data_IF_630972354207
#
_entry.id   IF_630972354207
#
_cell.length_a   1.000
_cell.length_b   1.000
_cell.length_c   1.000
_cell.angle_alpha   90.00
_cell.angle_beta   90.00
_cell.angle_gamma   90.00
#
_symmetry.space_group_name_H-M   'P 1'
#
loop_
_entity.id
_entity.type
_entity.pdbx_description
1 polymer ?
#
# COMPACT_ATOMS: atom_id res chain seq x y z
N UNK A 1 -8.61 3.65 -16.41
CA UNK A 1 -7.92 2.30 -16.00
C UNK A 1 -6.35 2.24 -16.19
N UNK A 2 -5.44 2.94 -14.87
CA UNK A 2 -4.02 3.14 -14.65
C UNK A 2 -3.04 2.21 -15.58
N UNK A 3 -2.45 2.05 -16.55
CA UNK A 3 -1.43 1.72 -16.87
C UNK A 3 -0.40 1.80 -15.88
N UNK A 4 0.81 0.56 -15.28
CA UNK A 4 1.61 0.66 -15.00
C UNK A 4 2.92 0.55 -15.36
N UNK A 5 3.46 1.75 -15.87
CA UNK A 5 4.65 1.54 -16.85
C UNK A 5 6.04 1.10 -16.12
N UNK A 6 6.65 -0.08 -16.27
CA UNK A 6 8.21 -0.31 -16.09
C UNK A 6 9.12 0.54 -16.44
N UNK A 7 9.67 1.28 -15.97
CA UNK A 7 10.91 1.88 -16.55
C UNK A 7 12.42 0.60 -16.61
N UNK A 8 12.60 0.46 -17.41
CA UNK A 8 14.10 -0.20 -17.40
C UNK A 8 15.07 0.77 -16.98
N UNK A 9 16.61 -0.07 -16.78
CA UNK A 9 17.62 1.01 -15.98
C UNK A 9 18.40 1.54 -17.26
N UNK A 10 17.87 1.68 -18.58
CA UNK A 10 18.76 1.89 -19.74
C UNK A 10 17.82 3.15 -20.28
N UNK A 11 18.21 4.29 -20.70
CA UNK A 11 17.71 5.23 -21.43
C UNK A 11 17.31 5.01 -22.50
N UNK A 12 15.83 4.77 -22.92
CA UNK A 12 15.43 4.61 -24.22
C UNK A 12 13.95 5.53 -24.10
N UNK A 13 13.96 6.64 -24.75
CA UNK A 13 12.60 7.48 -25.10
C UNK A 13 12.05 6.80 -25.74
N UNK A 14 11.07 6.24 -25.15
CA UNK A 14 9.48 5.77 -25.71
C UNK A 14 8.62 6.77 -25.93
N UNK A 15 8.39 7.15 -26.98
CA UNK A 15 7.14 8.14 -27.97
C UNK A 15 5.82 7.44 -27.21
N UNK A 16 4.51 8.53 -26.89
CA UNK A 16 3.50 8.61 -26.45
C UNK A 16 2.02 7.18 -27.20
N UNK A 17 3.02 6.26 -27.60
CA UNK A 17 2.20 4.92 -27.94
C UNK A 17 0.98 4.87 -26.14
N UNK A 18 -0.37 4.89 -27.07
CA UNK A 18 -1.23 4.48 -26.20
C UNK A 18 -0.90 3.10 -25.74
N UNK A 19 -1.27 2.18 -23.98
CA UNK A 19 -1.39 0.83 -23.61
C UNK A 19 -1.48 0.22 -24.32
N UNK A 20 -0.95 -0.51 -25.48
CA UNK A 20 -0.87 -1.98 -25.68
C UNK A 20 -1.45 -2.91 -24.68
N UNK A 21 -2.79 -3.39 -24.81
CA UNK A 21 -3.27 -3.88 -23.75
C UNK A 21 -2.64 -5.32 -23.27
N UNK A 22 -2.37 -5.14 -21.82
CA UNK A 22 -1.36 -6.18 -21.30
C UNK A 22 -2.08 -7.40 -20.65
N UNK A 23 -2.08 -7.97 -22.46
CA UNK A 23 -2.12 -9.77 -22.33
C UNK A 23 -2.07 -10.45 -20.88
N UNK A 24 -3.23 -11.22 -20.89
CA UNK A 24 -3.34 -11.82 -19.94
C UNK A 24 -1.50 -12.94 -19.63
N UNK A 25 -1.31 -13.00 -21.18
CA UNK A 25 0.15 -13.79 -21.01
C UNK A 25 1.63 -12.93 -20.31
N UNK A 26 1.20 -11.58 -20.57
CA UNK A 26 2.06 -10.64 -19.93
C UNK A 26 1.84 -10.71 -18.06
N UNK A 27 0.75 -10.36 -17.91
CA UNK A 27 0.20 -10.83 -16.57
C UNK A 27 1.07 -12.13 -15.57
N UNK A 28 0.59 -12.74 -16.28
CA UNK A 28 1.26 -14.83 -16.46
C UNK A 28 2.56 -14.16 -15.95
N UNK A 29 3.37 -14.38 -16.87
CA UNK A 29 4.95 -14.38 -17.29
C UNK A 29 5.46 -13.73 -16.01
N UNK A 30 5.04 -11.97 -15.66
CA UNK A 30 5.34 -11.37 -14.54
C UNK A 30 5.32 -12.30 -13.26
N UNK A 31 3.81 -12.86 -13.16
CA UNK A 31 3.63 -13.12 -11.61
C UNK A 31 4.55 -14.72 -11.55
N UNK A 32 4.47 -15.56 -12.61
CA UNK A 32 5.37 -16.76 -12.65
C UNK A 32 6.80 -16.78 -12.54
N UNK A 33 7.57 -15.83 -12.93
CA UNK A 33 9.06 -15.51 -12.61
C UNK A 33 8.75 -14.44 -11.61
N UNK A 34 8.22 -13.93 -10.58
CA UNK A 34 7.74 -13.03 -9.56
C UNK A 34 8.65 -13.25 -8.05
N UNK A 35 10.23 -13.00 -7.86
CA UNK A 35 10.47 -13.48 -6.42
C UNK A 35 10.41 -12.21 -5.91
N UNK A 36 9.53 -12.42 -4.43
CA UNK A 36 9.94 -11.41 -3.26
C UNK A 36 11.13 -11.58 -2.74
N UNK A 37 12.12 -10.55 -2.41
CA UNK A 37 13.24 -10.62 -1.44
C UNK A 37 12.75 -9.78 -0.38
N UNK A 38 13.03 -10.12 0.96
CA UNK A 38 12.73 -9.28 2.16
C UNK A 38 13.83 -8.65 2.42
N UNK A 39 13.35 -7.14 2.95
CA UNK A 39 14.25 -5.85 3.42
C UNK A 39 15.11 -6.58 4.87
N UNK A 40 16.12 -5.59 4.57
CA UNK A 40 17.37 -6.30 6.07
C UNK A 40 17.57 -4.58 6.86
N UNK A 41 18.44 -4.65 7.74
CA UNK A 41 18.51 -3.42 8.20
C UNK A 41 18.88 -2.41 7.02
N UNK A 42 19.80 -2.70 6.18
CA UNK A 42 20.16 -2.38 5.94
C UNK A 42 19.83 -2.13 4.03
N UNK A 43 18.64 -2.61 3.94
CA UNK A 43 18.12 -2.80 2.43
C UNK A 43 16.71 -2.85 2.33
N UNK A 44 15.79 -2.30 1.07
CA UNK A 44 14.75 -1.90 1.27
C UNK A 44 14.08 -3.30 0.67
N UNK A 45 12.85 -4.06 0.54
CA UNK A 45 12.24 -5.07 0.09
C UNK A 45 12.28 -5.18 -1.39
N UNK A 46 12.31 -5.60 -1.94
CA UNK A 46 12.21 -5.83 -3.21
C UNK A 46 11.02 -7.27 -4.13
N UNK A 47 10.18 -6.59 -5.49
CA UNK A 47 10.14 -7.31 -6.10
C UNK A 47 10.59 -7.54 -7.22
N UNK A 48 11.42 -8.95 -7.79
CA UNK A 48 11.86 -8.57 -8.88
C UNK A 48 11.22 -9.77 -9.90
N UNK A 49 10.83 -10.10 -11.05
CA UNK A 49 10.29 -10.16 -12.15
C UNK A 49 11.07 -10.33 -13.80
N UNK A 50 10.88 -11.48 -14.29
CA UNK A 50 11.22 -11.56 -15.90
C UNK A 50 10.28 -11.34 -17.01
N UNK A 51 10.17 -10.15 -17.64
CA UNK A 51 9.27 -10.11 -18.60
C UNK A 51 10.21 -10.25 -20.14
N UNK A 52 9.68 -11.12 -20.93
CA UNK A 52 10.67 -11.13 -22.33
C UNK A 52 12.44 -11.64 -22.00
N UNK A 53 12.95 -10.50 -22.57
CA UNK A 53 14.66 -10.84 -21.83
C UNK A 53 15.26 -10.53 -20.87
N UNK A 54 14.10 -9.18 -20.26
CA UNK A 54 14.91 -8.01 -19.17
C UNK A 54 14.34 -8.30 -18.09
N UNK A 55 14.85 -8.17 -16.63
CA UNK A 55 15.08 -8.35 -15.29
C UNK A 55 14.30 -6.55 -15.01
N UNK A 56 12.99 -7.10 -14.32
CA UNK A 56 12.70 -5.57 -13.73
C UNK A 56 12.60 -6.18 -12.18
N UNK A 57 12.66 -4.84 -11.54
CA UNK A 57 12.79 -4.60 -10.07
C UNK A 57 12.17 -3.47 -9.52
N UNK A 58 10.81 -3.99 -8.41
CA UNK A 58 10.31 -3.02 -7.57
C UNK A 58 10.46 -3.03 -6.52
N UNK A 59 10.59 -1.27 -6.14
CA UNK A 59 11.27 -1.32 -4.43
C UNK A 59 10.06 0.11 -4.38
N UNK A 60 10.53 -0.12 -2.72
CA UNK A 60 9.35 1.35 -2.20
C UNK A 60 9.79 2.68 -2.97
N UNK A 61 10.91 2.70 -3.37
CA UNK A 61 11.31 3.74 -3.73
C UNK A 61 10.80 4.14 -4.99
N UNK A 62 11.17 3.17 -5.90
CA UNK A 62 10.25 3.05 -6.93
C UNK A 62 8.86 3.25 -7.15
N UNK A 63 8.07 2.79 -6.16
CA UNK A 63 7.14 2.92 -5.95
C UNK A 63 6.38 4.56 -5.79
N UNK A 64 7.08 4.81 -4.56
CA UNK A 64 6.98 6.37 -3.95
C UNK A 64 7.24 7.20 -4.91
N UNK A 65 8.43 7.37 -6.22
CA UNK A 65 8.57 7.65 -7.34
C UNK A 65 7.46 8.22 -7.88
N UNK A 66 6.80 6.91 -8.67
CA UNK A 66 5.81 6.63 -9.75
C UNK A 66 4.45 7.21 -9.28
N UNK A 67 4.15 7.72 -7.95
CA UNK A 67 2.92 7.73 -7.11
C UNK A 67 3.17 9.20 -6.75
N UNK A 68 3.94 10.04 -7.37
CA UNK A 68 4.32 11.22 -6.49
C UNK A 68 4.20 10.79 -5.11
N UNK A 69 4.41 10.23 -4.44
CA UNK A 69 4.48 9.90 -2.58
C UNK A 69 5.71 10.65 -2.00
N UNK A 70 5.75 12.06 -1.94
CA UNK A 70 6.87 12.58 -1.50
C UNK A 70 7.63 11.54 -0.47
N UNK A 71 9.32 12.15 -0.93
CA UNK A 71 10.60 11.50 -0.30
C UNK A 71 10.94 12.02 1.76
N UNK A 72 9.66 12.03 2.32
CA UNK A 72 10.69 12.47 3.67
C UNK A 72 11.70 11.68 4.23
N UNK A 73 12.55 12.42 5.23
CA UNK A 73 13.70 11.96 5.59
C UNK A 73 13.64 10.97 6.60
N UNK A 74 12.63 10.75 7.36
CA UNK A 74 11.92 9.33 7.99
C UNK A 74 10.08 9.57 7.59
N UNK A 75 9.82 7.85 7.99
CA UNK A 75 8.82 7.31 7.72
C UNK A 75 8.51 7.33 9.71
N UNK A 76 7.09 7.34 9.99
CA UNK A 76 6.71 6.54 11.55
C UNK A 76 6.49 5.35 11.29
N UNK A 77 7.25 4.31 12.43
CA UNK A 77 6.44 3.00 12.68
C UNK A 77 5.20 3.18 12.84
N UNK A 78 4.89 1.59 12.47
CA UNK A 78 3.71 0.97 13.44
C UNK A 78 3.14 1.78 14.72
N UNK A 79 2.43 2.31 14.95
CA UNK A 79 1.63 2.58 16.13
C UNK A 79 1.12 1.70 16.99
N UNK A 80 1.52 1.65 18.17
CA UNK A 80 0.87 0.60 19.01
C UNK A 80 -0.36 0.43 19.08
N UNK A 81 -0.84 -0.81 19.83
CA UNK A 81 -2.64 -0.83 19.95
C UNK A 81 -2.80 -0.08 20.94
N UNK A 82 -2.36 0.81 21.86
CA UNK A 82 -2.84 1.56 23.11
C UNK A 82 -3.18 2.77 22.31
N UNK A 83 -2.20 3.13 21.76
CA UNK A 83 -2.33 4.62 20.69
C UNK A 83 -3.49 4.64 19.62
N UNK A 84 -3.29 3.76 19.15
CA UNK A 84 -4.76 3.43 17.76
C UNK A 84 -6.53 3.48 19.06
N UNK A 85 -6.11 2.56 19.93
CA UNK A 85 -7.41 2.78 21.04
C UNK A 85 -7.94 3.93 20.90
N UNK A 86 -6.77 4.86 22.27
CA UNK A 86 -7.18 5.98 22.54
C UNK A 86 -7.92 7.17 21.34
N UNK A 87 -7.13 6.92 20.26
CA UNK A 87 -7.61 7.71 19.05
C UNK A 87 -9.19 7.30 18.77
N UNK A 88 -9.36 5.41 18.94
CA UNK A 88 -10.88 5.09 18.03
C UNK A 88 -11.88 5.78 19.23
N UNK A 89 -11.47 5.37 20.06
CA UNK A 89 -12.11 6.46 21.65
C UNK A 89 -12.61 7.88 21.10
N UNK A 90 -11.20 8.68 21.55
CA UNK A 90 -11.44 10.06 20.71
C UNK A 90 -12.28 10.30 19.32
N UNK A 91 -12.68 9.64 18.17
CA UNK A 91 -13.50 10.04 17.51
C UNK A 91 -14.81 9.35 17.52
N UNK A 92 -15.23 8.47 18.76
CA UNK A 92 -16.60 7.91 19.32
C UNK A 92 -16.68 6.76 18.80
N UNK A 93 -16.02 6.08 18.72
CA UNK A 93 -16.33 4.09 18.00
C UNK A 93 -16.48 3.59 18.91
N UNK A 94 -18.15 3.26 18.53
CA UNK A 94 -18.69 2.78 19.45
C UNK A 94 -18.72 0.78 19.49
N UNK A 95 -18.04 -0.21 19.13
CA UNK A 95 -18.08 -0.81 19.03
C UNK A 95 -17.14 -1.95 19.74
N UNK A 96 -16.68 -3.10 19.96
CA UNK A 96 -15.78 -3.77 20.96
C UNK A 96 -14.75 -3.05 20.33
N UNK A 97 -13.40 -3.41 21.41
CA UNK A 97 -11.90 -3.08 20.59
C UNK A 97 -11.34 -4.03 21.55
N UNK A 98 -11.38 -4.73 22.24
CA UNK A 98 -10.71 -5.96 22.27
C UNK A 98 -9.51 -6.58 21.15
N UNK A 99 -10.02 -6.50 19.82
CA UNK A 99 -8.96 -6.81 18.63
C UNK A 99 -9.10 -5.48 17.87
N UNK A 100 -8.11 -4.85 18.10
CA UNK A 100 -7.94 -3.49 17.13
C UNK A 100 -7.48 -3.97 15.98
N UNK A 101 -7.21 -5.01 15.78
CA UNK A 101 -6.56 -5.87 14.13
C UNK A 101 -8.33 -6.22 13.25
N UNK A 102 -9.07 -6.03 14.01
CA UNK A 102 -10.86 -6.11 13.45
C UNK A 102 -11.70 -5.46 14.39
N UNK A 103 -11.75 -4.31 13.82
CA UNK A 103 -12.80 -3.03 14.02
C UNK A 103 -13.45 -3.30 13.54
N UNK A 104 -14.80 -2.65 13.52
CA UNK A 104 -15.88 -2.72 12.36
C UNK A 104 -15.86 -1.16 12.14
N UNK A 105 -16.45 -1.13 10.66
CA UNK A 105 -16.32 0.43 10.10
C UNK A 105 -17.83 0.66 10.37
N UNK A 106 -18.85 0.07 10.42
CA UNK A 106 -19.75 0.44 10.64
C UNK A 106 -20.20 0.51 12.20
N UNK A 107 -19.40 0.70 13.29
CA UNK A 107 -19.34 0.98 14.83
C UNK A 107 -18.56 2.40 15.03
N UNK A 108 -18.15 3.21 13.56
CA UNK A 108 -17.74 4.73 13.71
C UNK A 108 -18.98 4.98 13.67
N UNK A 109 -19.20 6.63 13.01
CA UNK A 109 -20.11 8.00 12.79
C UNK A 109 -19.46 7.80 11.29
N UNK A 110 -20.39 7.96 10.62
CA UNK A 110 -21.01 8.11 9.49
C UNK A 110 -19.58 8.66 8.55
N UNK A 111 -19.03 9.76 8.74
CA UNK A 111 -17.68 10.66 8.24
C UNK A 111 -16.90 9.56 8.84
N UNK A 112 -16.49 9.29 9.01
CA UNK A 112 -15.47 8.42 9.64
C UNK A 112 -15.28 7.09 8.96
N UNK A 113 -16.89 6.40 8.67
CA UNK A 113 -16.90 5.41 8.15
C UNK A 113 -16.32 5.28 7.00
N UNK A 114 -17.18 6.64 6.40
CA UNK A 114 -16.66 7.15 4.68
C UNK A 114 -15.38 7.33 4.81
N UNK A 115 -14.42 7.82 5.33
CA UNK A 115 -12.80 8.34 5.52
C UNK A 115 -11.87 7.08 5.55
N UNK A 116 -12.90 5.77 6.49
CA UNK A 116 -11.56 4.72 6.36
C UNK A 116 -11.92 3.54 5.19
N UNK A 117 -13.20 3.92 4.46
CA UNK A 117 -13.55 3.18 3.67
C UNK A 117 -12.74 3.63 2.18
N UNK A 118 -12.53 4.85 2.29
CA UNK A 118 -11.80 5.70 1.02
C UNK A 118 -10.25 4.86 1.03
N UNK A 119 -9.37 5.00 2.76
CA UNK A 119 -7.93 4.46 3.05
C UNK A 119 -8.12 2.78 2.42
N UNK A 120 -9.26 2.08 2.62
CA UNK A 120 -9.56 0.64 2.24
C UNK A 120 -9.47 0.27 0.86
N UNK A 121 -10.12 1.10 0.02
CA UNK A 121 -10.43 1.30 -1.32
C UNK A 121 -9.22 2.00 -1.67
N UNK A 122 -8.47 2.42 -1.96
CA UNK A 122 -7.44 3.15 -1.84
C UNK A 122 -5.80 2.48 -2.50
N UNK A 123 -6.04 2.06 -0.75
CA UNK A 123 -4.52 1.29 0.07
C UNK A 123 -4.52 0.18 0.35
N UNK A 124 -5.16 -0.86 0.49
CA UNK A 124 -5.50 -1.95 0.88
C UNK A 124 -6.30 -3.49 -0.23
N UNK A 125 -6.06 -2.36 -1.44
CA UNK A 125 -6.78 -3.32 -2.42
C UNK A 125 -8.03 -4.29 -2.13
N UNK A 126 -8.77 -3.66 -1.29
CA UNK A 126 -10.32 -4.26 -0.71
C UNK A 126 -11.31 -3.92 -1.58
N UNK A 127 -12.20 -4.75 -2.76
CA UNK A 127 -12.76 -4.02 -3.26
C UNK A 127 -14.22 -4.98 -2.96
N UNK A 128 -15.27 -4.38 -2.85
CA UNK A 128 -16.70 -4.79 -1.84
C UNK A 128 -16.69 -5.00 -0.49
N UNK A 129 -17.68 -4.73 -0.08
CA UNK A 129 -18.23 -5.29 1.51
C UNK A 129 -17.25 -5.47 2.31
N UNK A 130 -15.80 -5.20 2.37
CA UNK A 130 -15.42 -5.54 3.71
C UNK A 130 -15.21 -3.81 4.67
N UNK A 131 -16.17 -4.82 6.23
CA UNK A 131 -16.66 -4.29 6.57
C UNK A 131 -14.93 -3.99 8.35
N UNK A 132 -14.21 -4.53 7.95
CA UNK A 132 -12.93 -4.54 8.82
C UNK A 132 -12.10 -3.44 8.93
N UNK A 133 -11.87 -2.60 9.92
CA UNK A 133 -10.55 -1.97 10.00
C UNK A 133 -9.54 -2.63 10.06
N UNK A 134 -8.37 -2.91 9.56
CA UNK A 134 -7.42 -4.21 9.63
C UNK A 134 -6.86 -2.26 10.31
N UNK A 135 -5.37 -3.21 10.82
CA UNK A 135 -4.17 -2.47 11.92
C UNK A 135 -3.58 -1.61 10.07
N UNK A 136 -2.99 -1.87 9.46
CA UNK A 136 -2.74 -0.87 8.50
C UNK A 136 -3.22 0.00 8.28
N UNK A 137 -4.98 -0.04 7.88
CA UNK A 137 -5.99 0.57 8.00
C UNK A 137 -5.80 2.17 8.64
N UNK A 138 -6.16 1.50 10.29
CA UNK A 138 -6.09 2.25 11.21
C UNK A 138 -4.49 3.33 11.20
N UNK A 139 -3.67 2.26 11.27
CA UNK A 139 -2.04 3.08 11.02
C UNK A 139 -2.68 4.54 10.41
N UNK A 140 -2.79 4.24 9.02
CA UNK A 140 -2.85 5.03 7.92
C UNK A 140 -3.83 6.01 8.11
N UNK A 141 -5.04 6.50 8.18
CA UNK A 141 -5.83 6.99 9.25
C UNK A 141 -5.32 7.91 10.28
N UNK A 142 -5.02 7.03 11.21
CA UNK A 142 -4.26 7.98 12.29
C UNK A 142 -3.14 8.94 11.96
N UNK A 143 -1.85 8.44 11.03
CA UNK A 143 -1.41 9.48 10.43
C UNK A 143 -1.87 10.52 9.68
N UNK A 144 -2.83 10.16 8.56
CA UNK A 144 -3.28 11.15 7.96
C UNK A 144 -4.12 12.33 8.82
N UNK A 145 -4.42 12.11 10.03
CA UNK A 145 -4.86 12.82 10.51
C UNK A 145 -4.20 13.90 11.55
N UNK A 146 -3.29 13.39 11.74
CA UNK A 146 -1.71 13.99 12.48
C UNK A 146 -0.76 14.26 12.31
N UNK A 147 -0.85 13.92 11.16
CA UNK A 147 0.12 14.83 10.37
C UNK A 147 1.59 14.02 9.93
N UNK A 148 1.61 12.57 10.55
CA UNK A 148 2.79 11.90 10.44
C UNK A 148 3.28 10.87 8.89
N UNK A 149 4.50 10.86 8.27
CA UNK A 149 5.09 10.43 7.31
C UNK A 149 4.20 9.00 7.02
N UNK A 150 3.64 8.51 6.78
CA UNK A 150 3.45 6.88 6.91
C UNK A 150 4.10 6.22 5.46
N UNK A 151 5.26 5.01 5.68
CA UNK A 151 5.32 4.48 4.31
C UNK A 151 4.43 3.48 3.68
N UNK A 152 3.77 4.10 3.05
CA UNK A 152 2.63 3.16 2.47
C UNK A 152 3.45 2.35 1.20
N UNK A 153 4.46 2.69 0.53
CA UNK A 153 5.16 1.83 -0.59
C UNK A 153 6.26 0.79 0.34
N UNK A 154 6.42 0.57 0.94
CA UNK A 154 6.93 -0.04 1.74
C UNK A 154 6.07 -1.17 2.46
N UNK A 155 5.24 -1.04 3.15
CA UNK A 155 4.09 -1.59 3.44
C UNK A 155 3.20 -2.55 2.42
N UNK A 156 3.03 -1.89 1.47
CA UNK A 156 2.51 -1.88 -0.42
C UNK A 156 3.06 -3.50 -0.56
N UNK A 157 4.74 -3.24 -0.60
CA UNK A 157 5.39 -4.35 -1.43
C UNK A 157 5.44 -5.36 -0.12
N UNK A 158 6.02 -5.15 1.39
CA UNK A 158 6.22 -6.02 1.98
C UNK A 158 4.98 -7.28 2.25
N UNK A 159 3.69 -6.66 1.76
CA UNK A 159 2.46 -7.51 1.48
C UNK A 159 2.61 -8.57 0.77
N UNK A 160 3.43 -8.46 -0.04
CA UNK A 160 3.49 -9.26 -1.19
C UNK A 160 4.26 -10.54 -0.68
N UNK A 161 4.79 -10.27 0.67
CA UNK A 161 6.18 -11.44 1.12
C UNK A 161 5.17 -12.50 2.14
N UNK A 162 3.71 -11.72 2.74
CA UNK A 162 3.35 -12.34 3.18
C UNK A 162 2.08 -13.11 3.22
#
# INVERSE_FOLDING_TARGET
>A
MAAIHFRTSTNKNLTNDEPKAIFAQAVMQIWSTATYTPGTPNTQSSLTFSYGNDLYEVTPTIVQRALHLGSPTSFTPFFSEAVLREFFIKIGYNGDMIRMGRLVRTKLRQEWNFFFDSIGKCFMNKSSNFDALTQATQNIGYSLIYGYNFNIASMRIDSIGS
#
